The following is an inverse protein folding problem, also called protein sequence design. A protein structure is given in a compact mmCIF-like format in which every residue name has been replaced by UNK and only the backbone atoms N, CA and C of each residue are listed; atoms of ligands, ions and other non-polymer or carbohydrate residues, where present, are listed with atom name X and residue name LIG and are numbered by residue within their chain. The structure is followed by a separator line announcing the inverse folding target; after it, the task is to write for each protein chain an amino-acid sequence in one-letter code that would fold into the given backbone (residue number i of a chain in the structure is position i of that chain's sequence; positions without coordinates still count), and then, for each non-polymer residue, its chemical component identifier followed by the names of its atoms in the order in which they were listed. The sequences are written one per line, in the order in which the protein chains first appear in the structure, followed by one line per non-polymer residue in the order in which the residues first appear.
data_IF_644507386320
#
_entry.id   IF_644507386320
#
_cell.length_a   1.000
_cell.length_b   1.000
_cell.length_c   1.000
_cell.angle_alpha   90.00
_cell.angle_beta   90.00
_cell.angle_gamma   90.00
#
_symmetry.space_group_name_H-M   'P 1'
#
loop_
_entity.id
_entity.type
_entity.pdbx_description
1 polymer ?
#
# COMPACT_ATOMS: atom_id res chain seq x y z
N UNK A 1 12.09 -1.21 -32.15
CA UNK A 1 11.31 -0.68 -31.98
C UNK A 1 11.67 0.30 -30.80
N UNK A 2 11.65 1.65 -30.67
CA UNK A 2 11.49 2.27 -29.02
C UNK A 2 10.44 1.20 -28.65
N UNK A 3 10.69 1.44 -27.18
CA UNK A 3 9.64 0.80 -25.87
C UNK A 3 8.91 1.63 -25.92
N UNK A 4 9.17 3.44 -25.82
CA UNK A 4 8.35 4.72 -25.57
C UNK A 4 7.57 4.76 -26.54
N UNK A 5 6.11 5.27 -25.96
CA UNK A 5 5.21 5.27 -27.19
C UNK A 5 4.46 6.51 -26.54
N UNK A 6 3.49 7.50 -27.38
CA UNK A 6 2.88 8.48 -27.53
C UNK A 6 1.96 8.60 -28.85
N UNK A 7 0.99 9.03 -28.15
CA UNK A 7 -0.35 9.54 -29.02
C UNK A 7 -0.57 10.97 -30.03
N UNK A 8 -0.39 10.86 -31.24
CA UNK A 8 -0.14 11.92 -31.86
C UNK A 8 -1.51 13.02 -32.22
N UNK A 9 -1.76 14.33 -30.86
CA UNK A 9 -2.95 14.95 -30.68
C UNK A 9 -2.70 16.07 -31.58
N UNK A 10 -4.02 16.15 -32.09
CA UNK A 10 -4.57 17.35 -32.68
C UNK A 10 -4.58 18.62 -31.75
N UNK A 11 -3.49 19.67 -31.42
CA UNK A 11 -4.40 20.17 -30.68
C UNK A 11 -3.94 22.20 -31.61
N UNK A 12 -5.02 22.48 -30.70
CA UNK A 12 -5.30 24.43 -31.49
C UNK A 12 -4.87 25.28 -30.40
N UNK A 13 -3.92 26.38 -30.41
CA UNK A 13 -3.43 27.32 -29.26
C UNK A 13 -4.20 28.02 -29.38
N UNK A 14 -4.80 28.44 -28.11
CA UNK A 14 -6.02 29.17 -27.43
C UNK A 14 -5.25 31.10 -27.54
N UNK A 15 -3.87 31.02 -27.54
CA UNK A 15 -3.67 32.56 -27.97
C UNK A 15 -3.08 32.64 -29.45
N UNK A 16 -2.58 31.88 -30.40
CA UNK A 16 -2.50 32.45 -31.65
C UNK A 16 -3.29 31.40 -32.57
N UNK A 17 -3.98 30.50 -32.29
CA UNK A 17 -5.08 29.82 -32.91
C UNK A 17 -4.75 29.01 -33.85
N UNK A 18 -2.89 29.05 -33.71
CA UNK A 18 -2.06 28.02 -34.52
C UNK A 18 -2.78 26.39 -34.59
N UNK A 19 -3.32 26.02 -35.61
CA UNK A 19 -3.17 24.52 -35.14
C UNK A 19 -1.68 23.39 -35.47
N UNK A 20 -1.54 22.67 -34.49
CA UNK A 20 -0.11 22.06 -34.64
C UNK A 20 -0.60 20.46 -34.08
N UNK A 21 0.32 19.21 -34.56
CA UNK A 21 0.41 17.84 -33.81
C UNK A 21 0.95 18.21 -32.30
N UNK A 22 0.80 17.39 -31.22
CA UNK A 22 2.27 17.12 -29.97
C UNK A 22 1.57 16.15 -29.96
N UNK A 23 3.11 15.27 -29.46
CA UNK A 23 3.41 13.81 -28.80
C UNK A 23 2.83 14.29 -27.34
N UNK A 24 1.70 13.11 -27.46
CA UNK A 24 1.06 12.71 -25.69
C UNK A 24 1.87 11.04 -25.27
N UNK A 25 3.15 11.28 -24.26
CA UNK A 25 3.92 10.35 -24.10
C UNK A 25 2.96 9.46 -23.11
N UNK A 26 2.53 8.18 -23.39
CA UNK A 26 2.01 7.13 -22.51
C UNK A 26 3.21 6.02 -21.95
N UNK A 27 4.05 5.84 -22.63
CA UNK A 27 5.05 4.96 -22.30
C UNK A 27 6.09 5.45 -22.43
N UNK A 28 7.26 5.68 -21.52
CA UNK A 28 8.63 6.26 -21.09
C UNK A 28 9.46 5.10 -20.86
N UNK A 29 10.74 4.51 -21.59
CA UNK A 29 11.55 4.16 -21.12
C UNK A 29 12.34 4.61 -20.58
N UNK A 30 13.13 4.61 -19.66
CA UNK A 30 14.22 5.96 -19.02
C UNK A 30 15.54 5.78 -19.14
N UNK A 31 15.93 4.62 -20.25
CA UNK A 31 16.93 4.28 -21.03
C UNK A 31 16.80 4.87 -22.21
N UNK A 32 15.74 4.41 -23.35
CA UNK A 32 15.78 5.45 -24.19
C UNK A 32 15.55 6.65 -24.16
N UNK A 33 14.19 7.43 -23.39
CA UNK A 33 14.12 8.72 -23.26
C UNK A 33 14.41 9.29 -21.78
N UNK A 34 16.01 9.72 -21.63
CA UNK A 34 16.31 10.37 -21.02
C UNK A 34 15.75 11.79 -20.70
N UNK A 35 15.37 12.26 -21.42
CA UNK A 35 14.89 13.58 -21.71
C UNK A 35 13.67 13.55 -21.55
N UNK A 36 13.00 12.65 -21.87
CA UNK A 36 11.15 12.64 -21.18
C UNK A 36 11.37 12.47 -19.40
N UNK A 37 12.24 11.45 -19.14
CA UNK A 37 12.60 11.41 -17.48
C UNK A 37 12.48 13.02 -16.86
N UNK A 38 13.61 13.84 -17.43
CA UNK A 38 13.68 14.68 -17.14
C UNK A 38 12.14 15.91 -16.73
N UNK A 39 11.55 15.74 -17.87
CA UNK A 39 9.83 16.34 -18.17
C UNK A 39 9.21 16.26 -17.13
N UNK A 40 9.27 14.69 -17.17
CA UNK A 40 8.31 14.02 -15.86
C UNK A 40 8.92 14.68 -14.14
N UNK A 41 9.88 14.70 -14.13
CA UNK A 41 10.62 15.17 -13.14
C UNK A 41 10.29 16.69 -12.42
N UNK A 42 9.84 17.40 -14.05
CA UNK A 42 9.62 19.15 -13.63
C UNK A 42 8.33 19.08 -13.62
N UNK A 43 7.46 18.24 -13.65
CA UNK A 43 6.01 18.22 -14.12
C UNK A 43 5.84 19.10 -15.69
N UNK A 44 6.22 18.14 -16.31
CA UNK A 44 6.15 19.13 -17.68
C UNK A 44 6.27 18.49 -19.22
N UNK A 45 6.05 16.82 -18.47
CA UNK A 45 5.91 15.64 -19.86
C UNK A 45 4.53 16.60 -20.42
N UNK A 46 3.48 16.21 -20.29
CA UNK A 46 2.15 16.70 -20.70
C UNK A 46 1.36 17.90 -20.95
N UNK A 47 2.83 19.12 -20.61
CA UNK A 47 2.64 20.37 -20.68
C UNK A 47 3.09 20.55 -22.44
N UNK A 48 1.62 20.56 -22.92
CA UNK A 48 2.06 21.28 -24.37
C UNK A 48 1.99 22.65 -24.87
N UNK A 49 3.03 23.07 -25.98
CA UNK A 49 3.71 24.14 -25.36
C UNK A 49 3.58 24.91 -27.42
N UNK A 50 3.03 25.39 -27.36
CA UNK A 50 2.94 25.83 -28.75
C UNK A 50 3.92 26.16 -29.37
N UNK A 51 4.64 25.75 -30.40
CA UNK A 51 5.67 26.13 -31.32
C UNK A 51 5.41 27.21 -32.17
N UNK A 52 4.57 27.73 -32.29
CA UNK A 52 4.47 29.24 -32.75
C UNK A 52 4.65 30.39 -32.18
N UNK A 53 4.02 30.50 -30.87
CA UNK A 53 4.08 31.74 -29.76
C UNK A 53 4.64 31.34 -28.51
N UNK A 54 5.12 29.63 -28.45
CA UNK A 54 5.67 29.24 -26.99
C UNK A 54 4.66 29.38 -25.80
N UNK A 55 3.53 29.81 -25.94
CA UNK A 55 2.18 29.79 -25.15
C UNK A 55 2.10 28.50 -25.07
N UNK A 56 1.57 28.04 -23.62
CA UNK A 56 0.78 26.62 -23.46
C UNK A 56 -0.27 26.48 -24.03
N UNK A 57 -0.55 25.74 -24.61
CA UNK A 57 -1.67 25.27 -25.36
C UNK A 57 -2.84 24.04 -24.54
N UNK A 58 -1.71 23.57 -23.87
CA UNK A 58 -3.00 22.01 -23.31
C UNK A 58 -1.93 21.80 -21.90
N UNK A 59 -2.84 20.75 -20.95
CA UNK A 59 -2.19 20.17 -20.07
C UNK A 59 -3.24 18.62 -20.51
N UNK A 60 -2.81 17.91 -21.24
CA UNK A 60 -3.38 16.65 -21.29
C UNK A 60 -3.28 15.64 -20.36
N UNK A 61 -4.17 15.33 -19.64
CA UNK A 61 -4.46 14.82 -18.31
C UNK A 61 -4.50 12.85 -19.16
N UNK A 62 -3.26 12.50 -18.87
CA UNK A 62 -3.50 11.03 -19.87
C UNK A 62 -2.26 9.87 -18.59
N UNK A 63 -2.68 8.34 -19.09
CA UNK A 63 -1.93 7.63 -18.03
C UNK A 63 -0.71 8.06 -18.44
N UNK A 64 0.37 7.20 -17.39
CA UNK A 64 1.83 7.13 -17.84
C UNK A 64 2.15 6.03 -17.12
N UNK A 65 2.87 4.93 -18.27
CA UNK A 65 3.63 3.84 -17.46
C UNK A 65 5.07 4.49 -17.75
N UNK A 66 6.39 4.36 -16.81
CA UNK A 66 7.27 4.29 -16.82
C UNK A 66 8.14 3.38 -16.45
N UNK A 67 9.20 2.86 -17.75
CA UNK A 67 9.66 1.64 -17.39
C UNK A 67 11.57 2.42 -17.14
N UNK A 68 11.63 1.43 -15.77
CA UNK A 68 13.40 1.81 -15.47
C UNK A 68 14.05 1.11 -15.52
N UNK A 69 15.08 0.01 -16.12
CA UNK A 69 15.42 -1.29 -16.09
C UNK A 69 16.58 -1.26 -15.11
N UNK A 70 16.51 -2.12 -14.40
CA UNK A 70 17.73 -2.30 -13.30
C UNK A 70 17.58 -1.50 -11.65
N UNK A 71 16.47 -1.10 -11.79
CA UNK A 71 16.02 -0.24 -11.15
C UNK A 71 15.27 -0.72 -9.63
N UNK A 72 14.92 -0.74 -8.53
CA UNK A 72 14.54 -1.39 -7.19
C UNK A 72 13.02 -2.01 -7.72
N UNK A 73 12.54 -0.60 -8.55
CA UNK A 73 11.16 -0.44 -9.03
C UNK A 73 11.26 -0.27 -10.48
N UNK A 74 11.02 -1.46 -11.25
CA UNK A 74 11.40 -1.02 -12.49
C UNK A 74 9.68 -0.44 -13.50
N UNK A 75 8.67 -0.75 -12.84
CA UNK A 75 7.43 -0.02 -13.75
C UNK A 75 7.18 0.93 -12.13
N UNK A 76 6.70 1.93 -12.95
CA UNK A 76 5.76 2.74 -12.21
C UNK A 76 4.74 3.04 -13.22
N UNK A 77 3.29 3.21 -12.65
CA UNK A 77 2.01 3.75 -13.06
C UNK A 77 1.36 4.51 -12.97
N UNK A 78 1.14 5.74 -13.41
CA UNK A 78 0.76 7.03 -13.19
C UNK A 78 -0.48 7.05 -13.61
N UNK A 79 -1.85 7.26 -12.89
CA UNK A 79 -3.30 7.55 -13.63
C UNK A 79 -3.67 8.77 -13.83
N UNK A 80 -4.15 9.06 -14.61
CA UNK A 80 -5.12 10.21 -14.83
C UNK A 80 -5.69 10.51 -13.81
N UNK A 81 -6.01 11.66 -13.62
CA UNK A 81 -6.15 12.36 -12.19
C UNK A 81 -7.91 12.50 -11.78
N UNK A 82 -8.73 12.06 -12.63
CA UNK A 82 -9.98 11.56 -12.55
C UNK A 82 -10.23 10.30 -13.15
N UNK A 83 -9.80 9.39 -12.88
CA UNK A 83 -9.81 7.62 -12.82
C UNK A 83 -10.89 6.70 -12.21
N UNK A 84 -11.40 5.92 -12.65
CA UNK A 84 -11.90 5.46 -11.02
C UNK A 84 -11.09 4.13 -10.88
N UNK A 85 -10.88 3.21 -10.14
CA UNK A 85 -10.08 2.36 -9.79
C UNK A 85 -9.78 1.20 -11.00
N UNK A 86 -10.85 1.22 -11.50
CA UNK A 86 -11.13 -0.21 -12.67
C UNK A 86 -10.30 0.50 -13.88
N UNK A 87 -10.73 1.70 -13.88
CA UNK A 87 -10.37 2.56 -15.46
C UNK A 87 -8.58 2.56 -15.21
N UNK A 88 -8.00 2.58 -13.96
CA UNK A 88 -6.76 2.75 -13.50
C UNK A 88 -6.42 1.39 -14.07
N UNK A 89 -7.25 0.21 -13.25
CA UNK A 89 -6.54 -1.01 -13.97
C UNK A 89 -6.67 -1.39 -15.14
N UNK A 90 -8.10 -0.91 -16.07
CA UNK A 90 -7.50 -1.32 -17.95
C UNK A 90 -6.67 -0.38 -18.49
N UNK A 91 -6.23 1.35 -17.76
CA UNK A 91 -5.08 1.77 -18.72
C UNK A 91 -3.83 0.92 -18.36
N UNK A 92 -3.12 0.33 -16.72
CA UNK A 92 -2.25 0.52 -16.89
C UNK A 92 -1.90 -1.16 -17.47
N UNK A 93 -3.06 -2.08 -17.38
CA UNK A 93 -3.08 -3.12 -18.11
C UNK A 93 -2.32 -3.18 -19.13
N UNK A 94 -2.93 -2.39 -20.16
CA UNK A 94 -3.37 -1.59 -21.72
C UNK A 94 -1.84 -1.19 -21.90
N UNK A 95 -1.40 -0.66 -21.41
CA UNK A 95 0.00 0.01 -21.17
C UNK A 95 0.94 -1.26 -21.11
N UNK A 96 1.35 -2.06 -19.94
CA UNK A 96 1.75 -2.97 -19.70
C UNK A 96 1.96 -3.80 -20.49
N UNK A 97 1.01 -4.50 -21.61
CA UNK A 97 0.71 -5.29 -22.40
C UNK A 97 1.42 -4.65 -24.06
N UNK A 98 1.43 -3.53 -23.87
CA UNK A 98 1.27 -2.30 -25.22
C UNK A 98 3.61 -2.46 -24.75
N UNK A 99 3.89 -2.13 -23.58
CA UNK A 99 5.22 -2.09 -23.57
C UNK A 99 6.12 -4.15 -23.68
N UNK A 100 5.20 -4.63 -23.09
CA UNK A 100 5.37 -6.26 -23.31
C UNK A 100 5.73 -6.72 -24.61
N UNK A 101 4.95 -6.23 -25.43
CA UNK A 101 5.31 -6.75 -26.59
C UNK A 101 6.18 -5.85 -27.35
N UNK A 102 6.44 -4.61 -26.94
CA UNK A 102 8.01 -3.96 -27.57
C UNK A 102 8.81 -4.42 -26.76
N UNK A 103 9.14 -5.07 -25.62
CA UNK A 103 10.22 -6.16 -25.24
C UNK A 103 10.47 -7.09 -25.54
N UNK A 104 9.41 -7.84 -25.64
CA UNK A 104 9.24 -9.24 -26.24
C UNK A 104 10.21 -10.16 -25.31
N UNK A 105 11.52 -10.85 -25.59
CA UNK A 105 12.44 -11.78 -24.90
C UNK A 105 12.88 -10.84 -23.62
N UNK A 106 13.13 -9.51 -23.78
CA UNK A 106 13.40 -8.86 -22.19
C UNK A 106 12.73 -8.55 -21.43
N UNK A 107 11.27 -8.81 -21.65
CA UNK A 107 10.49 -9.00 -20.29
C UNK A 107 10.44 -9.84 -19.33
N UNK A 108 10.08 -9.91 -18.25
CA UNK A 108 10.21 -10.69 -17.14
C UNK A 108 8.77 -10.46 -16.24
N UNK A 109 8.11 -11.57 -16.19
CA UNK A 109 6.73 -11.57 -15.46
C UNK A 109 6.97 -11.08 -14.10
N UNK A 110 7.92 -11.03 -13.08
CA UNK A 110 8.20 -10.58 -12.06
C UNK A 110 8.10 -9.00 -12.14
N UNK A 111 8.24 -7.90 -12.97
CA UNK A 111 8.24 -7.19 -12.44
C UNK A 111 6.23 -6.59 -12.69
N UNK A 112 5.26 -7.22 -13.11
CA UNK A 112 4.10 -7.17 -12.43
C UNK A 112 3.44 -7.89 -11.35
N UNK A 113 4.22 -9.16 -11.29
CA UNK A 113 3.73 -9.98 -10.30
C UNK A 113 4.07 -9.56 -8.92
N UNK A 114 5.09 -9.17 -8.52
CA UNK A 114 5.55 -8.10 -7.63
C UNK A 114 4.62 -6.94 -6.90
N UNK A 115 3.80 -6.64 -8.04
CA UNK A 115 3.03 -4.93 -7.73
C UNK A 115 3.22 -4.18 -8.70
N UNK A 116 2.60 -3.88 -9.79
CA UNK A 116 2.98 -2.31 -10.56
C UNK A 116 2.60 -1.55 -9.76
N UNK A 117 3.37 -0.40 -9.20
CA UNK A 117 3.43 0.39 -8.13
C UNK A 117 2.80 1.42 -9.35
N UNK A 118 1.55 1.84 -8.22
CA UNK A 118 0.85 2.85 -8.59
C UNK A 118 1.27 4.75 -7.99
N UNK A 119 1.26 5.31 -9.04
CA UNK A 119 2.14 6.69 -8.55
C UNK A 119 0.92 7.88 -8.77
N UNK A 120 0.76 8.64 -7.51
CA UNK A 120 -0.37 9.68 -8.01
C UNK A 120 0.89 10.39 -8.95
N UNK A 121 0.30 11.64 -10.04
CA UNK A 121 0.87 12.64 -10.64
C UNK A 121 1.74 13.10 -10.77
N UNK A 122 1.44 13.78 -9.09
CA UNK A 122 2.70 14.64 -8.13
C UNK A 122 3.13 13.96 -7.16
N UNK A 123 3.28 13.12 -7.48
CA UNK A 123 4.84 12.09 -6.41
C UNK A 123 5.68 11.56 -7.34
N UNK A 124 5.31 11.84 -8.83
CA UNK A 124 6.07 10.97 -9.90
C UNK A 124 7.58 11.90 -9.54
N UNK A 125 7.52 13.20 -9.47
CA UNK A 125 9.03 13.38 -9.23
C UNK A 125 10.05 12.89 -7.71
N UNK A 126 8.89 13.11 -6.89
CA UNK A 126 10.10 12.60 -5.81
C UNK A 126 10.54 11.31 -6.03
N UNK A 127 9.50 10.12 -6.33
CA UNK A 127 9.54 8.35 -6.38
C UNK A 127 10.99 9.11 -7.30
N UNK A 128 10.88 9.22 -8.62
CA UNK A 128 12.26 9.00 -9.46
C UNK A 128 13.07 9.81 -9.35
N UNK A 129 13.07 10.31 -8.40
CA UNK A 129 14.49 11.12 -7.41
C UNK A 129 15.28 10.35 -5.85
N UNK A 130 13.82 9.82 -5.72
CA UNK A 130 14.33 8.73 -4.06
C UNK A 130 15.07 7.84 -4.75
N UNK A 131 14.09 7.04 -5.77
CA UNK A 131 13.56 5.39 -6.17
C UNK A 131 13.26 4.31 -5.20
N UNK A 132 12.56 4.82 -4.50
CA UNK A 132 11.81 4.55 -3.94
C UNK A 132 10.35 4.96 -3.57
N UNK A 133 9.13 4.05 -4.02
CA UNK A 133 7.74 4.49 -3.78
C UNK A 133 7.52 5.63 -3.03
N UNK A 134 7.10 6.60 -3.19
CA UNK A 134 6.53 7.24 -1.46
C UNK A 134 5.22 6.42 -1.38
N UNK A 135 4.69 6.28 -0.22
CA UNK A 135 3.56 5.70 0.06
C UNK A 135 2.25 5.93 -0.30
N UNK A 136 1.84 4.97 -1.44
CA UNK A 136 0.65 5.15 -1.87
C UNK A 136 -0.31 4.24 -1.03
N UNK A 137 -0.33 4.93 0.36
CA UNK A 137 -1.41 4.82 0.86
C UNK A 137 -3.28 4.99 0.17
N UNK A 138 -4.08 4.57 -0.13
CA UNK A 138 -5.12 5.06 -0.63
C UNK A 138 -5.78 6.07 0.62
N UNK A 139 -5.92 7.22 -0.08
CA UNK A 139 -6.29 8.37 1.10
C UNK A 139 -4.89 8.41 2.07
N UNK A 140 -3.82 9.44 1.62
CA UNK A 140 -3.06 9.98 3.03
C UNK A 140 -4.09 10.37 3.85
N UNK A 141 -3.87 9.73 5.71
CA UNK A 141 -4.70 10.22 6.45
C UNK A 141 -3.97 11.88 6.48
N UNK A 142 -5.18 12.43 6.72
CA UNK A 142 -5.06 13.90 6.87
C UNK A 142 -3.32 14.66 8.18
N UNK A 143 -2.97 15.39 7.95
CA UNK A 143 -1.97 15.53 8.86
C UNK A 143 -2.05 15.68 10.55
N UNK A 144 -3.41 15.74 10.24
CA UNK A 144 -4.06 15.25 11.25
C UNK A 144 -4.63 14.01 11.85
N UNK A 145 -4.68 12.82 10.45
CA UNK A 145 -4.93 11.42 10.70
C UNK A 145 -3.52 10.93 11.41
N UNK A 146 -2.14 11.30 10.84
CA UNK A 146 -1.19 11.39 10.91
C UNK A 146 -0.77 11.57 12.46
N UNK A 147 -0.69 12.59 13.12
CA UNK A 147 -0.73 12.88 14.05
C UNK A 147 -1.45 12.14 15.25
N UNK A 148 -2.71 11.83 14.40
CA UNK A 148 -3.76 11.45 15.79
C UNK A 148 -3.15 9.67 15.98
N UNK A 149 -2.67 9.03 14.88
CA UNK A 149 -2.19 7.68 15.28
C UNK A 149 -1.01 7.69 15.50
N UNK A 150 -0.05 8.66 15.66
CA UNK A 150 1.43 9.05 16.25
C UNK A 150 1.27 9.16 17.21
N UNK A 151 0.05 9.97 18.14
CA UNK A 151 -0.88 10.02 19.59
C UNK A 151 -0.85 9.00 19.96
N UNK A 152 -1.53 7.38 19.40
CA UNK A 152 -2.29 6.06 19.68
C UNK A 152 -1.02 5.47 20.07
N UNK A 153 -0.21 5.36 18.76
CA UNK A 153 0.99 4.27 19.18
C UNK A 153 1.68 4.72 20.47
N UNK A 154 2.24 6.38 20.60
CA UNK A 154 2.56 6.89 22.00
C UNK A 154 1.79 6.68 23.03
N UNK A 155 0.62 6.20 23.06
CA UNK A 155 -0.23 5.59 24.49
C UNK A 155 0.14 4.29 24.47
N UNK A 156 -0.41 3.88 23.65
CA UNK A 156 -0.24 2.25 23.85
C UNK A 156 1.42 1.58 23.16
N UNK A 157 2.37 2.63 23.40
CA UNK A 157 3.94 2.11 24.00
C UNK A 157 4.09 1.89 25.02
N UNK A 158 3.32 3.06 25.60
CA UNK A 158 3.18 3.17 27.62
C UNK A 158 2.78 1.67 28.40
N UNK A 159 3.45 1.29 29.46
CA UNK A 159 3.06 0.45 30.36
C UNK A 159 1.81 0.31 30.80
N UNK A 160 0.98 -0.57 31.18
CA UNK A 160 -0.24 -0.66 31.65
C UNK A 160 0.10 -0.45 33.21
N UNK A 161 -0.72 0.45 33.72
CA UNK A 161 -0.36 0.80 35.24
C UNK A 161 -1.76 0.30 35.91
N UNK A 162 -2.78 0.32 35.31
CA UNK A 162 -4.21 0.02 35.85
C UNK A 162 -5.00 -1.28 34.91
N UNK A 163 -5.48 -2.57 35.22
CA UNK A 163 -6.23 -3.23 34.60
C UNK A 163 -7.38 -2.64 33.99
N UNK A 164 -8.06 -1.54 34.21
CA UNK A 164 -9.43 -0.82 34.40
C UNK A 164 -8.70 -0.01 32.68
N UNK A 165 -7.61 -0.07 32.59
CA UNK A 165 -7.19 0.57 31.26
C UNK A 165 -7.11 0.11 30.01
N UNK A 166 -7.32 -1.25 30.21
CA UNK A 166 -7.42 -2.46 29.05
C UNK A 166 -8.67 -2.14 28.09
N UNK A 167 -9.89 -1.26 28.56
CA UNK A 167 -10.83 -1.23 27.45
C UNK A 167 -10.63 0.09 26.72
N UNK A 168 -9.53 1.12 27.36
CA UNK A 168 -9.44 2.35 26.64
C UNK A 168 -7.87 1.79 25.50
N UNK A 169 -7.55 0.55 25.93
CA UNK A 169 -6.18 0.04 24.50
C UNK A 169 -7.09 -0.65 24.05
N UNK A 170 -8.25 -1.01 24.05
CA UNK A 170 -8.99 -1.78 23.03
C UNK A 170 -9.50 -1.02 22.02
N UNK A 171 -10.20 0.13 22.41
CA UNK A 171 -10.55 1.38 21.29
C UNK A 171 -9.34 2.03 21.00
N UNK A 172 -8.11 2.44 21.30
CA UNK A 172 -7.21 2.73 20.90
C UNK A 172 -6.35 2.36 19.56
N UNK A 173 -6.64 0.44 20.27
CA UNK A 173 -6.12 -0.41 19.09
C UNK A 173 -6.76 -0.43 17.71
N UNK A 174 -8.41 -0.22 17.61
CA UNK A 174 -9.42 -0.40 16.87
C UNK A 174 -9.19 1.06 16.28
N UNK A 175 -9.26 1.81 17.05
CA UNK A 175 -8.89 3.29 16.35
C UNK A 175 -7.41 3.35 15.22
N UNK A 176 -6.65 3.20 16.00
CA UNK A 176 -5.36 2.51 15.15
C UNK A 176 -5.52 1.86 13.91
N UNK A 177 -6.19 0.91 14.01
CA UNK A 177 -6.26 -0.46 12.51
C UNK A 177 -7.21 0.39 12.03
N UNK A 178 -8.28 1.71 12.24
CA UNK A 178 -8.85 2.48 11.19
C UNK A 178 -7.50 3.34 10.61
N UNK A 179 -6.61 3.53 11.06
CA UNK A 179 -5.79 4.67 10.55
C UNK A 179 -4.59 3.99 9.45
N UNK A 180 -4.35 2.72 9.44
CA UNK A 180 -3.51 1.94 9.04
C UNK A 180 -3.87 0.84 7.74
N UNK A 181 -3.56 1.27 7.05
CA UNK A 181 -3.92 0.53 5.67
C UNK A 181 -2.75 -0.84 5.48
N UNK A 182 -3.35 -2.06 5.68
CA UNK A 182 -2.83 -3.36 5.32
C UNK A 182 -1.69 -3.60 4.58
N UNK A 183 -1.85 -2.83 3.23
CA UNK A 183 -0.95 -2.36 2.28
C UNK A 183 0.06 -1.35 2.99
N UNK A 184 1.78 -1.81 2.63
CA UNK A 184 2.48 -1.02 2.62
C UNK A 184 2.59 -1.03 4.50
N UNK A 185 1.86 -1.32 5.24
CA UNK A 185 1.91 -1.35 6.65
C UNK A 185 2.02 -3.00 7.51
N UNK A 186 2.09 -3.68 6.51
CA UNK A 186 1.36 -5.32 7.30
C UNK A 186 2.22 -5.36 8.38
N UNK A 187 3.21 -5.06 9.02
CA UNK A 187 3.66 -5.43 10.08
C UNK A 187 3.59 -4.40 11.48
N UNK A 188 3.43 -3.27 11.12
CA UNK A 188 2.68 -2.19 11.84
C UNK A 188 1.03 -3.25 12.24
N UNK A 189 -0.10 -3.51 11.42
CA UNK A 189 -1.39 -3.91 11.06
C UNK A 189 -1.17 -5.26 12.30
N UNK A 190 -0.58 -6.12 11.69
CA UNK A 190 -0.34 -7.06 12.51
C UNK A 190 -0.04 -6.80 14.06
N UNK A 191 0.94 -5.97 14.75
CA UNK A 191 1.49 -5.94 15.52
C UNK A 191 -0.02 -4.83 16.61
N UNK A 192 -0.64 -4.22 15.82
CA UNK A 192 -2.00 -3.55 16.78
C UNK A 192 -2.80 -4.29 17.24
N UNK A 193 -3.05 -5.70 15.79
CA UNK A 193 -4.09 -6.84 15.63
C UNK A 193 -4.02 -7.44 16.84
N UNK A 194 -2.66 -8.45 17.69
CA UNK A 194 -1.55 -9.02 18.40
C UNK A 194 -1.97 -8.01 19.62
N UNK A 195 -2.10 -6.35 19.65
CA UNK A 195 -2.03 -5.55 20.65
C UNK A 195 -3.55 -5.40 20.95
N UNK A 196 -4.56 -5.27 19.81
CA UNK A 196 -5.47 -5.73 20.28
C UNK A 196 -6.01 -7.39 21.15
N UNK A 197 -5.96 -7.89 20.66
CA UNK A 197 -6.31 -9.30 21.21
C UNK A 197 -5.95 -9.73 22.34
N UNK A 198 -4.33 -8.71 23.02
CA UNK A 198 -3.77 -8.79 24.25
C UNK A 198 -4.75 -8.03 25.47
N UNK A 199 -5.01 -6.83 24.75
CA UNK A 199 -5.90 -6.11 25.48
C UNK A 199 -7.52 -6.60 25.66
N UNK A 200 -7.87 -6.95 24.93
CA UNK A 200 -9.54 -7.62 24.84
C UNK A 200 -9.12 -8.88 26.05
N UNK A 201 -8.57 -9.53 25.85
CA UNK A 201 -8.29 -10.73 26.62
C UNK A 201 -8.24 -10.60 27.87
N UNK A 202 -7.16 -9.39 28.31
CA UNK A 202 -7.29 -8.67 30.01
C UNK A 202 -8.28 -7.40 30.47
N UNK A 203 -9.04 -7.52 29.54
CA UNK A 203 -9.70 -6.43 29.68
C UNK A 203 -11.51 -6.68 30.99
N UNK A 204 -11.33 -6.00 31.87
CA UNK A 204 -12.25 -6.78 33.21
C UNK A 204 -13.71 -6.17 33.21
N UNK A 205 -14.22 -5.69 31.80
CA UNK A 205 -15.19 -4.24 32.47
C UNK A 205 -15.75 -4.69 30.77
N UNK A 206 -15.49 -5.33 29.76
CA UNK A 206 -16.52 -6.08 28.67
C UNK A 206 -17.00 -7.40 28.99
N UNK A 207 -17.71 -7.56 27.98
CA UNK A 207 -18.06 -8.71 27.83
C UNK A 207 -17.24 -10.11 27.55
N UNK A 208 -16.91 -10.50 28.67
CA UNK A 208 -15.74 -11.65 28.91
C UNK A 208 -15.97 -12.82 27.57
N UNK A 209 -17.05 -13.19 27.39
CA UNK A 209 -17.22 -14.03 26.28
C UNK A 209 -16.63 -13.53 25.01
N UNK A 210 -17.73 -12.72 24.87
CA UNK A 210 -17.25 -11.96 23.49
C UNK A 210 -15.82 -11.49 22.93
N UNK A 211 -15.16 -10.99 24.27
CA UNK A 211 -13.79 -10.31 24.53
C UNK A 211 -12.91 -11.24 24.19
N UNK A 212 -13.13 -12.85 24.05
CA UNK A 212 -12.43 -13.82 23.96
C UNK A 212 -12.31 -14.53 22.27
N UNK A 213 -13.54 -14.21 21.91
CA UNK A 213 -13.77 -14.44 20.42
C UNK A 213 -13.30 -13.22 19.64
N UNK A 214 -13.48 -11.89 19.96
CA UNK A 214 -12.41 -10.92 19.30
C UNK A 214 -11.20 -10.96 19.34
N UNK A 215 -10.78 -11.37 20.65
CA UNK A 215 -9.31 -11.76 20.89
C UNK A 215 -8.45 -13.02 20.21
N UNK A 216 -9.36 -13.87 19.31
CA UNK A 216 -9.06 -15.27 18.92
C UNK A 216 -9.35 -14.36 17.36
N UNK A 217 -9.88 -13.61 16.99
CA UNK A 217 -9.82 -13.39 15.97
C UNK A 217 -8.69 -12.36 15.29
N UNK A 218 -8.36 -11.40 16.51
CA UNK A 218 -7.19 -10.64 16.22
C UNK A 218 -6.03 -10.90 16.06
N UNK A 219 -5.88 -12.28 17.17
CA UNK A 219 -4.57 -13.00 16.72
C UNK A 219 -4.78 -13.95 15.50
N UNK A 220 -5.54 -14.23 15.10
CA UNK A 220 -5.60 -15.42 14.06
C UNK A 220 -4.84 -14.55 12.76
N UNK A 221 -6.12 -12.74 12.65
CA UNK A 221 -5.35 -12.34 11.88
C UNK A 221 -3.97 -11.66 12.09
N UNK A 222 -3.26 -11.32 13.08
CA UNK A 222 -2.28 -10.87 13.39
C UNK A 222 -0.95 -12.18 12.71
N UNK A 223 -1.66 -13.57 12.98
CA UNK A 223 -0.76 -14.14 12.30
C UNK A 223 -0.66 -14.85 10.61
N UNK A 224 -1.41 -13.95 10.04
CA UNK A 224 -1.44 -13.45 8.29
C UNK A 224 -0.26 -12.83 8.14
N UNK A 225 0.28 -12.59 8.73
CA UNK A 225 1.74 -11.76 8.53
C UNK A 225 2.80 -12.15 9.32
N UNK A 226 2.78 -12.41 10.62
CA UNK A 226 3.66 -12.60 10.80
C UNK A 226 3.63 -14.32 10.96
N UNK A 227 4.56 -14.41 10.14
CA UNK A 227 4.88 -16.22 10.04
C UNK A 227 5.82 -16.76 10.88
N UNK A 228 6.03 -18.03 10.99
CA UNK A 228 6.82 -18.81 11.84
C UNK A 228 8.53 -18.56 11.09
N UNK A 229 8.29 -18.23 9.65
CA UNK A 229 9.43 -18.12 8.51
C UNK A 229 10.45 -16.71 8.89
N UNK A 230 9.52 -15.66 8.66
CA UNK A 230 9.75 -14.08 8.81
C UNK A 230 10.19 -13.34 9.85
N UNK A 231 8.63 -13.69 10.94
CA UNK A 231 8.62 -13.49 12.19
C UNK A 231 8.68 -14.48 13.21
N UNK A 232 10.03 -15.44 13.70
CA UNK A 232 9.81 -16.60 14.07
C UNK A 232 9.37 -16.12 15.80
N UNK A 233 9.99 -15.46 16.54
CA UNK A 233 9.72 -14.76 18.11
C UNK A 233 8.49 -14.21 17.84
N UNK A 234 7.96 -12.94 17.54
CA UNK A 234 6.66 -12.72 17.32
C UNK A 234 5.45 -13.81 16.73
N UNK A 235 5.69 -14.52 15.82
CA UNK A 235 5.10 -15.08 15.55
C UNK A 235 4.57 -16.48 16.90
N UNK A 236 5.19 -16.92 17.71
CA UNK A 236 5.26 -17.76 18.80
C UNK A 236 4.82 -17.30 19.80
N UNK A 237 4.87 -15.72 19.98
CA UNK A 237 4.12 -15.48 21.33
C UNK A 237 2.79 -15.17 20.88
N UNK A 238 2.60 -14.70 19.83
CA UNK A 238 1.49 -14.21 19.07
C UNK A 238 0.80 -15.63 19.54
N UNK A 239 1.47 -17.20 19.02
CA UNK A 239 0.52 -18.27 19.01
C UNK A 239 -0.08 -19.12 20.35
N UNK A 240 1.33 -18.48 21.36
CA UNK A 240 0.65 -18.37 22.86
C UNK A 240 -0.05 -17.78 23.40
N UNK A 241 -0.38 -16.55 23.07
CA UNK A 241 -1.59 -15.51 23.60
C UNK A 241 -2.92 -16.13 22.90
N UNK A 242 -3.14 -16.83 21.90
CA UNK A 242 -3.68 -17.10 21.24
C UNK A 242 -4.45 -18.85 21.36
N UNK A 243 -3.42 -19.31 21.88
CA UNK A 243 -3.58 -20.67 23.25
C UNK A 243 -4.02 -20.28 24.14
N UNK A 244 -3.56 -19.25 24.86
CA UNK A 244 -3.93 -18.49 26.24
C UNK A 244 -5.69 -18.26 26.44
N UNK A 245 -5.80 -17.59 25.17
CA UNK A 245 -7.37 -17.19 24.61
C UNK A 245 -8.21 -18.41 24.01
N UNK A 246 -7.93 -19.45 23.62
CA UNK A 246 -8.42 -20.48 23.62
C UNK A 246 -8.90 -21.40 24.92
N UNK A 247 -7.64 -21.36 25.42
CA UNK A 247 -7.90 -21.78 27.00
C UNK A 247 -9.56 -21.27 27.78
N UNK A 248 -9.53 -20.08 27.80
CA UNK A 248 -10.44 -19.13 28.82
C UNK A 248 -11.41 -18.94 27.71
N UNK A 249 -11.56 -19.44 26.76
CA UNK A 249 -12.52 -18.77 26.00
C UNK A 249 -13.66 -19.56 26.54
N UNK A 250 -15.04 -19.17 26.84
CA UNK A 250 -16.40 -19.45 27.55
C UNK A 250 -17.10 -20.14 26.51
N UNK A 251 -17.33 -19.93 24.73
CA UNK A 251 -18.27 -20.21 23.95
C UNK A 251 -17.68 -21.66 23.17
N UNK A 252 -19.06 -22.43 22.87
CA UNK A 252 -18.16 -23.11 22.22
C UNK A 252 -17.59 -24.46 23.04
N UNK A 253 -17.39 -25.78 22.56
CA UNK A 253 -17.46 -27.30 23.25
C UNK A 253 -15.58 -27.30 23.90
N UNK A 254 -15.99 -27.02 25.66
CA UNK A 254 -14.94 -27.30 26.20
C UNK A 254 -13.71 -28.03 25.46
N UNK A 255 -13.92 -29.26 24.96
CA UNK A 255 -12.68 -30.16 24.72
C UNK A 255 -11.98 -29.32 23.83
N UNK A 256 -12.58 -29.17 22.40
CA UNK A 256 -12.13 -28.43 21.34
C UNK A 256 -11.29 -27.56 21.71
N UNK A 257 -11.84 -26.20 22.79
CA UNK A 257 -11.19 -25.46 22.63
C UNK A 257 -9.63 -25.70 23.57
N UNK A 258 -9.98 -26.66 24.18
CA UNK A 258 -8.49 -27.05 25.00
C UNK A 258 -7.55 -27.77 23.89
N UNK A 259 -8.01 -28.64 23.10
CA UNK A 259 -7.22 -29.22 21.69
C UNK A 259 -6.83 -27.78 21.15
N UNK A 260 -7.63 -27.30 20.62
CA UNK A 260 -6.82 -25.74 19.88
C UNK A 260 -5.86 -25.14 20.55
N UNK A 261 -6.19 -24.72 22.13
CA UNK A 261 -4.91 -24.45 22.61
C UNK A 261 -3.68 -25.25 22.56
N UNK A 262 -3.69 -26.64 22.98
CA UNK A 262 -2.43 -27.32 23.00
C UNK A 262 -1.94 -27.51 21.57
N UNK A 263 -2.79 -27.38 20.53
CA UNK A 263 -2.10 -27.08 19.25
C UNK A 263 -1.56 -25.78 18.96
N UNK A 264 -2.33 -25.00 19.51
CA UNK A 264 -1.53 -23.75 19.45
C UNK A 264 -0.04 -23.35 19.84
N UNK A 265 -0.01 -23.80 21.67
CA UNK A 265 1.15 -23.92 22.52
C UNK A 265 2.68 -24.93 21.67
N UNK A 266 2.20 -25.92 21.14
CA UNK A 266 2.96 -26.76 20.36
C UNK A 266 3.45 -26.72 19.52
N UNK A 267 2.39 -25.82 18.22
CA UNK A 267 3.37 -25.22 17.56
C UNK A 267 4.20 -23.85 17.79
N UNK A 268 4.04 -23.22 18.99
CA UNK A 268 4.97 -22.17 19.37
C UNK A 268 5.88 -22.61 20.07
N UNK A 269 6.39 -23.86 20.11
CA UNK A 269 7.30 -24.43 20.94
C UNK A 269 8.30 -24.96 19.73
N UNK A 270 8.01 -24.77 18.73
CA UNK A 270 9.00 -25.36 17.28
C UNK A 270 9.96 -24.27 16.90
N UNK A 271 9.83 -22.91 17.50
CA UNK A 271 10.80 -22.31 17.33
C UNK A 271 11.96 -21.65 18.51
#
# INVERSE_FOLDING_TARGET
MGHSYAESVALSCPSCRAEFVAQCWQIVDGVERPDLLKRIQRGKLHRMVCPDCGQVAANLDQPLLIYRPGQTLPLLFSPAEKTSPEEDQTQSQALVMRLRQGLGTAWQDRWVEQGLTGVPRQQLAQVLESGLPVEVSGESPSSEKLGDLRSILQELSQPVQDIRQMGRRVELCRQALTLVSHQGNEELWAALQGKLGISLQQNPLGDRAQNMEDAIAAYQQALTVMTQTAMPVDWATTMMNLATAYSNRIRGDRAQNMEDAIAAYQQALTV
#
